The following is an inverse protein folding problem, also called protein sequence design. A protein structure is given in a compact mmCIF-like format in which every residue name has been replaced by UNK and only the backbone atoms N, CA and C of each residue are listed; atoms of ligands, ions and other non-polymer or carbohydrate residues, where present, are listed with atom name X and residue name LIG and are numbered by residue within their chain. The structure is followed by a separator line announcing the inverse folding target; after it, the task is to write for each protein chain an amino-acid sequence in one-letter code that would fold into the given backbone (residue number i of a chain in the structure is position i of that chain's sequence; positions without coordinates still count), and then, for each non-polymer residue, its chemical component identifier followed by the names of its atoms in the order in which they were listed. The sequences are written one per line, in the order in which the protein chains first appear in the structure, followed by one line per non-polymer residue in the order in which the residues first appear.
data_IF_990439782233
#
_entry.id   IF_990439782233
#
_cell.length_a   1.000
_cell.length_b   1.000
_cell.length_c   1.000
_cell.angle_alpha   90.00
_cell.angle_beta   90.00
_cell.angle_gamma   90.00
#
_symmetry.space_group_name_H-M   'P 1'
#
loop_
_entity.id
_entity.type
_entity.pdbx_description
1 polymer ?
#
# COMPACT_ATOMS: atom_id res chain seq x y z
N UNK A 1 -18.53 32.31 4.23
CA UNK A 1 -19.17 31.30 4.29
C UNK A 1 -18.91 30.50 4.62
N UNK A 2 -19.61 29.63 4.85
CA UNK A 2 -19.46 28.33 6.24
C UNK A 2 -18.07 27.60 5.99
N UNK A 3 -17.58 26.78 7.02
CA UNK A 3 -16.30 25.63 7.26
C UNK A 3 -16.50 24.54 6.43
N UNK A 4 -15.99 24.54 5.44
CA UNK A 4 -15.75 23.35 4.56
C UNK A 4 -14.64 21.68 5.33
N UNK A 5 -15.35 21.87 6.70
CA UNK A 5 -14.97 20.65 8.03
C UNK A 5 -15.37 18.88 6.77
N UNK A 6 -14.72 19.28 5.31
CA UNK A 6 -14.39 17.80 4.92
C UNK A 6 -13.52 17.05 5.34
N UNK A 7 -14.43 15.55 6.15
CA UNK A 7 -13.86 14.23 6.75
C UNK A 7 -12.28 13.98 5.74
N UNK A 8 -11.00 14.48 6.29
CA UNK A 8 -10.13 14.11 5.84
C UNK A 8 -9.78 12.62 5.45
N UNK A 9 -9.89 12.43 4.74
CA UNK A 9 -9.91 10.82 4.03
C UNK A 9 -8.70 9.84 4.99
N UNK A 10 -9.44 8.94 5.84
CA UNK A 10 -9.15 8.06 6.35
C UNK A 10 -8.03 7.78 6.35
N UNK A 11 -6.99 7.26 6.96
CA UNK A 11 -5.86 6.61 6.95
C UNK A 11 -5.60 5.64 6.24
N UNK A 12 -5.50 5.50 4.95
CA UNK A 12 -5.63 4.40 4.07
C UNK A 12 -4.41 3.13 5.21
N UNK A 13 -4.94 2.53 5.60
CA UNK A 13 -4.35 1.16 6.45
C UNK A 13 -3.03 0.93 5.56
N UNK A 14 -2.26 1.07 6.43
CA UNK A 14 -0.16 0.83 5.64
C UNK A 14 -0.47 -0.63 4.70
N UNK A 15 -0.13 -0.38 3.69
CA UNK A 15 -0.11 -1.53 2.71
C UNK A 15 1.25 -2.15 3.01
N UNK A 16 1.21 -3.64 3.83
CA UNK A 16 1.96 -4.24 3.45
C UNK A 16 2.77 -5.25 2.40
N UNK A 17 3.95 -5.39 2.27
CA UNK A 17 4.68 -6.26 1.35
C UNK A 17 3.62 -8.05 0.98
N UNK A 18 3.37 -8.30 2.10
CA UNK A 18 1.96 -9.14 2.38
C UNK A 18 1.02 -9.34 1.52
N UNK A 19 0.61 -8.42 1.86
CA UNK A 19 -0.60 -8.04 0.58
C UNK A 19 -0.77 -7.67 -0.98
N UNK A 20 0.79 -7.28 -1.25
CA UNK A 20 0.70 -6.84 -2.62
C UNK A 20 1.77 -8.05 -2.96
N UNK A 21 2.23 -9.25 -2.16
CA UNK A 21 2.05 -10.34 -2.70
C UNK A 21 1.38 -11.15 -2.85
N UNK A 22 0.04 -11.61 -2.01
CA UNK A 22 -1.07 -12.22 -2.48
C UNK A 22 -1.54 -11.57 -3.25
N UNK A 23 -1.75 -10.43 -3.72
CA UNK A 23 -2.28 -9.72 -4.41
C UNK A 23 -1.92 -9.62 -6.23
N UNK A 24 -0.77 -9.93 -5.87
CA UNK A 24 0.14 -10.04 -7.08
C UNK A 24 0.03 -11.31 -7.64
N UNK A 25 -0.02 -12.34 -6.86
CA UNK A 25 0.32 -14.28 -6.38
C UNK A 25 1.77 -14.39 -6.90
N UNK A 26 2.24 -13.69 -5.98
CA UNK A 26 3.84 -13.82 -5.53
C UNK A 26 4.20 -14.14 -4.36
N UNK A 27 5.88 -14.17 -4.06
CA UNK A 27 6.32 -14.28 -3.19
C UNK A 27 6.54 -12.94 -2.49
N UNK A 28 6.82 -12.67 -1.10
CA UNK A 28 6.95 -11.76 -0.26
C UNK A 28 8.40 -11.33 -0.91
N UNK A 29 9.38 -12.28 -0.62
CA UNK A 29 10.57 -12.48 -0.95
C UNK A 29 10.88 -11.44 -3.00
N UNK A 30 9.60 -11.83 -3.70
CA UNK A 30 9.40 -11.05 -5.02
C UNK A 30 9.07 -9.81 -4.80
N UNK A 31 8.03 -9.92 -4.57
CA UNK A 31 7.62 -8.33 -4.41
C UNK A 31 8.42 -7.30 -3.47
N UNK A 32 9.50 -8.04 -2.50
CA UNK A 32 10.27 -6.73 -1.82
C UNK A 32 11.70 -6.94 -3.10
N UNK A 33 12.26 -7.55 -3.59
CA UNK A 33 13.12 -7.35 -5.13
C UNK A 33 12.40 -6.24 -6.10
N UNK A 34 11.32 -6.57 -5.98
CA UNK A 34 10.40 -5.91 -6.95
C UNK A 34 10.69 -4.28 -6.65
N UNK A 35 10.05 -3.89 -5.50
CA UNK A 35 9.57 -2.68 -4.82
C UNK A 35 11.14 -2.03 -4.49
N UNK A 36 12.24 -2.99 -3.84
CA UNK A 36 13.55 -2.73 -3.49
C UNK A 36 14.67 -2.65 -5.01
N UNK A 37 13.66 -2.65 -6.06
CA UNK A 37 14.89 -2.62 -7.32
C UNK A 37 16.14 -4.05 -7.43
N UNK A 38 15.81 -4.90 -6.97
CA UNK A 38 16.80 -6.08 -6.78
C UNK A 38 16.49 -6.99 -7.99
N UNK A 39 16.24 -6.77 -9.15
CA UNK A 39 16.05 -7.26 -10.55
C UNK A 39 17.64 -8.18 -10.43
#
# INVERSE_FOLDING_TARGET
MPSDDLPVPVFSKPVTLRDVAAQAGVSVATASKALNGQG
#
